data_IF_103504742532
#
_entry.id   IF_103504742532
#
_cell.length_a   1.000
_cell.length_b   1.000
_cell.length_c   1.000
_cell.angle_alpha   90.00
_cell.angle_beta   90.00
_cell.angle_gamma   90.00
#
_symmetry.space_group_name_H-M   'P 1'
#
loop_
_entity.id
_entity.type
_entity.pdbx_description
1 polymer ?
#
# COMPACT_ATOMS: atom_id res chain seq x y z
N UNK A 1 -24.98 31.50 28.81
CA UNK A 1 -25.39 30.99 28.02
C UNK A 1 -25.08 30.44 27.68
N UNK A 2 -24.96 29.76 27.87
CA UNK A 2 -24.72 29.27 27.35
C UNK A 2 -24.15 28.67 27.25
N UNK A 3 -23.78 28.62 27.12
CA UNK A 3 -23.65 27.46 26.53
C UNK A 3 -23.32 26.97 26.94
N UNK A 4 -23.20 26.63 26.97
CA UNK A 4 -22.95 26.10 26.49
C UNK A 4 -22.55 25.56 25.86
N UNK A 5 -22.31 25.58 26.53
CA UNK A 5 -21.99 24.72 25.70
C UNK A 5 -21.73 24.31 25.46
N UNK A 6 -21.38 24.16 25.70
CA UNK A 6 -21.43 23.44 25.43
C UNK A 6 -21.00 22.87 25.14
N UNK A 7 -21.06 22.83 25.25
CA UNK A 7 -20.45 21.86 24.79
C UNK A 7 -20.68 21.72 24.42
N UNK A 8 -20.03 21.80 24.81
CA UNK A 8 -20.44 21.03 23.97
C UNK A 8 -19.75 20.59 24.50
N UNK A 9 -19.43 20.21 24.03
CA UNK A 9 -19.26 19.49 23.48
C UNK A 9 -19.05 18.89 23.51
N UNK A 10 -19.23 19.28 23.51
CA UNK A 10 -18.53 18.23 22.93
C UNK A 10 -18.31 17.57 22.78
N UNK A 11 -18.09 17.71 23.66
CA UNK A 11 -17.96 16.89 22.44
C UNK A 11 -17.91 16.42 22.58
N UNK A 12 -17.67 15.79 22.22
CA UNK A 12 -17.08 15.49 21.98
C UNK A 12 -16.73 14.84 21.17
N UNK A 13 -16.40 15.07 21.54
CA UNK A 13 -16.33 14.18 20.87
C UNK A 13 -16.51 13.62 20.97
N UNK A 14 -15.77 13.31 21.22
CA UNK A 14 -15.72 12.57 20.54
C UNK A 14 -15.59 11.97 19.93
N UNK A 15 -15.10 12.15 20.39
CA UNK A 15 -15.05 11.45 19.82
C UNK A 15 -14.85 11.13 19.53
N UNK A 16 -14.66 11.26 19.27
CA UNK A 16 -14.56 9.91 19.02
C UNK A 16 -14.03 9.54 18.47
N UNK A 17 -13.76 9.65 18.51
CA UNK A 17 -13.41 9.25 18.43
C UNK A 17 -13.13 8.42 17.92
N UNK A 18 -13.08 8.66 18.05
CA UNK A 18 -13.27 7.37 18.06
C UNK A 18 -12.78 6.69 16.62
N UNK A 19 -13.26 6.76 16.61
CA UNK A 19 -13.21 6.13 15.83
C UNK A 19 -11.97 5.68 14.41
N UNK A 20 -11.25 6.24 15.16
CA UNK A 20 -10.57 6.28 14.07
C UNK A 20 -9.96 5.01 14.04
N UNK A 21 -9.41 4.08 14.41
CA UNK A 21 -8.37 3.46 14.33
C UNK A 21 -8.66 2.42 13.15
N UNK A 22 -9.60 2.35 12.27
CA UNK A 22 -9.84 1.28 10.81
C UNK A 22 -8.54 1.23 10.27
N UNK A 23 -7.36 2.08 9.93
CA UNK A 23 -6.90 2.36 9.46
C UNK A 23 -5.63 3.25 10.55
N UNK A 24 -4.46 2.47 10.68
CA UNK A 24 -3.50 3.17 11.40
C UNK A 24 -2.27 4.13 10.82
N UNK A 25 -2.15 3.27 9.60
CA UNK A 25 -0.91 3.69 8.66
C UNK A 25 -0.83 3.79 7.21
N UNK A 26 -0.78 4.78 6.39
CA UNK A 26 -1.12 5.04 5.06
C UNK A 26 0.04 5.60 4.30
N UNK A 27 0.93 5.11 3.66
CA UNK A 27 2.07 5.87 2.98
C UNK A 27 2.61 5.45 2.01
N UNK A 28 3.29 6.00 0.87
CA UNK A 28 3.91 5.90 -0.39
C UNK A 28 5.30 6.41 -0.92
N UNK A 29 5.66 5.87 -1.43
CA UNK A 29 6.86 6.50 -1.87
C UNK A 29 6.94 5.84 -3.99
N UNK A 30 7.80 7.06 -4.56
CA UNK A 30 7.94 6.33 -5.91
C UNK A 30 9.24 5.47 -5.89
N UNK A 31 9.05 4.33 -6.75
CA UNK A 31 10.04 3.66 -7.16
C UNK A 31 10.53 3.63 -8.44
N UNK A 32 11.52 3.21 -9.08
CA UNK A 32 11.52 2.96 -10.46
C UNK A 32 12.84 2.00 -10.51
N UNK A 33 12.67 1.96 -11.48
CA UNK A 33 13.75 1.19 -11.91
C UNK A 33 15.53 0.87 -11.94
N UNK A 34 15.39 2.20 -12.60
CA UNK A 34 16.44 2.57 -12.57
C UNK A 34 17.45 2.41 -10.53
N UNK A 35 16.27 2.74 -9.78
CA UNK A 35 16.67 2.90 -8.13
C UNK A 35 16.53 1.51 -7.97
N UNK A 36 15.96 0.53 -8.60
CA UNK A 36 15.80 -0.83 -7.80
C UNK A 36 16.90 -1.44 -8.69
N UNK A 37 17.55 -1.82 -9.89
CA UNK A 37 18.13 -2.28 -10.77
C UNK A 37 17.76 -3.77 -11.28
N UNK A 38 18.51 -4.64 -11.02
CA UNK A 38 18.11 -6.12 -11.40
C UNK A 38 16.95 -6.38 -10.89
N UNK A 39 16.66 -5.63 -9.64
CA UNK A 39 15.80 -6.14 -8.42
C UNK A 39 14.35 -5.98 -9.05
N UNK A 40 14.36 -5.26 -9.81
CA UNK A 40 12.94 -4.41 -10.39
C UNK A 40 12.55 -5.60 -10.99
N UNK A 41 10.67 -5.95 -10.54
CA UNK A 41 10.48 -6.40 -11.10
C UNK A 41 9.61 -6.82 -12.02
N UNK A 42 9.02 -4.89 -12.82
CA UNK A 42 7.84 -5.10 -13.28
C UNK A 42 8.23 -4.13 -14.67
N UNK A 43 7.62 -4.50 -16.00
CA UNK A 43 7.77 -3.70 -17.14
C UNK A 43 7.90 -2.68 -17.37
N UNK A 44 7.14 -2.00 -16.74
CA UNK A 44 6.95 -0.06 -16.72
C UNK A 44 8.29 0.32 -15.93
N UNK A 45 8.40 1.61 -16.18
CA UNK A 45 9.64 1.86 -15.88
C UNK A 45 10.30 2.44 -14.31
N UNK A 46 8.66 2.90 -13.77
CA UNK A 46 8.29 3.59 -12.71
C UNK A 46 6.81 3.30 -12.37
N UNK A 47 7.13 3.48 -10.79
CA UNK A 47 5.54 3.68 -10.18
C UNK A 47 5.34 4.21 -8.97
N UNK A 48 4.33 4.34 -8.07
CA UNK A 48 3.78 4.47 -6.71
C UNK A 48 3.56 3.22 -5.83
N UNK A 49 4.70 3.03 -4.93
CA UNK A 49 4.79 1.81 -3.81
C UNK A 49 3.81 2.44 -2.78
N UNK A 50 3.05 1.57 -2.47
CA UNK A 50 1.92 2.30 -0.77
C UNK A 50 1.80 1.05 0.31
N UNK A 51 1.20 1.39 0.98
CA UNK A 51 1.35 0.82 2.34
C UNK A 51 0.14 1.58 3.08
N UNK A 52 -0.46 0.22 3.52
CA UNK A 52 -2.04 0.40 4.00
C UNK A 52 -1.95 -0.49 5.47
N UNK A 53 -1.72 0.27 6.21
CA UNK A 53 -1.81 -0.88 7.58
C UNK A 53 -3.24 -1.03 8.84
N UNK A 54 -3.58 -1.89 8.85
CA UNK A 54 -5.56 -2.13 9.40
C UNK A 54 -4.71 -3.17 10.82
N UNK A 55 -4.36 -2.79 11.59
CA UNK A 55 -4.36 -3.43 12.93
C UNK A 55 -2.91 -4.46 12.66
N UNK A 56 -2.78 -5.45 12.39
CA UNK A 56 -1.76 -6.57 12.74
C UNK A 56 -1.51 -7.18 11.01
N UNK A 57 -2.52 -6.43 9.76
CA UNK A 57 -2.16 -6.24 8.73
C UNK A 57 -1.56 -5.71 7.73
N UNK A 58 -1.22 -5.85 7.07
CA UNK A 58 -1.05 -4.96 5.76
C UNK A 58 -0.84 -4.91 4.54
N UNK A 59 -1.76 -3.57 3.88
CA UNK A 59 -1.61 -4.06 2.78
C UNK A 59 -0.66 -3.29 1.95
N UNK A 60 0.07 -3.85 0.65
CA UNK A 60 0.94 -3.40 -0.22
C UNK A 60 0.34 -3.15 -1.66
N UNK A 61 0.49 -2.16 -1.93
CA UNK A 61 0.10 -1.56 -3.68
C UNK A 61 1.34 -1.13 -4.01
N UNK A 62 1.11 -0.94 -5.61
CA UNK A 62 1.80 -0.71 -6.88
C UNK A 62 0.83 0.13 -7.58
N UNK A 63 1.49 1.00 -7.53
CA UNK A 63 0.06 1.95 -9.08
C UNK A 63 1.01 2.82 -10.01
N UNK A 64 0.60 2.76 -11.19
CA UNK A 64 1.28 3.03 -12.66
C UNK A 64 0.07 3.55 -13.75
N UNK A 65 0.34 4.77 -13.99
CA UNK A 65 -0.05 5.48 -14.67
C UNK A 65 -1.66 5.91 -13.91
N UNK A 66 -2.91 5.46 -14.57
CA UNK A 66 -3.97 5.20 -13.83
C UNK A 66 -4.39 3.47 -13.56
N UNK A 67 -3.31 3.11 -13.60
CA UNK A 67 -3.86 1.13 -12.41
C UNK A 67 -3.15 1.36 -11.51
N UNK A 68 -4.14 0.18 -10.59
CA UNK A 68 -3.38 -0.16 -9.14
C UNK A 68 -3.45 -1.72 -9.09
N UNK A 69 -2.37 -1.92 -8.53
CA UNK A 69 -2.30 -3.03 -8.19
C UNK A 69 -1.84 -3.96 -6.64
N UNK A 70 -2.63 -4.72 -6.38
CA UNK A 70 -2.29 -5.35 -5.03
C UNK A 70 -0.76 -6.39 -4.84
N UNK A 71 -0.01 -5.79 -4.15
CA UNK A 71 1.28 -6.69 -4.27
C UNK A 71 1.19 -7.86 -3.49
N UNK A 72 0.87 -7.84 -2.43
CA UNK A 72 0.70 -8.75 -1.54
C UNK A 72 -1.04 -9.04 -1.42
N UNK A 73 -1.40 -10.69 -0.31
CA UNK A 73 -2.33 -11.14 -0.88
C UNK A 73 -3.40 -10.40 0.32
N UNK A 74 -3.50 -9.68 1.67
CA UNK A 74 -4.25 -8.26 1.94
C UNK A 74 -4.87 -7.40 1.01
N UNK A 75 -3.58 -6.85 0.54
CA UNK A 75 -4.10 -5.98 -0.62
C UNK A 75 -5.51 -6.26 -1.73
N UNK A 76 -4.82 -7.44 -2.36
CA UNK A 76 -5.70 -8.00 -3.40
C UNK A 76 -7.41 -8.73 -3.00
N UNK A 77 -7.09 -9.16 -1.76
CA UNK A 77 -8.26 -9.08 -0.88
C UNK A 77 -9.05 -8.18 -0.33
N UNK A 78 -8.41 -7.40 0.39
CA UNK A 78 -9.26 -6.38 1.32
C UNK A 78 -9.34 -5.29 0.15
N UNK A 79 -8.72 -4.63 -0.61
CA UNK A 79 -8.74 -3.43 -1.30
C UNK A 79 -9.38 -4.18 -2.72
N UNK A 80 -9.50 -5.15 -3.03
CA UNK A 80 -10.36 -5.70 -4.10
C UNK A 80 -9.23 -5.21 -5.91
N UNK A 81 -8.10 -5.27 -5.34
CA UNK A 81 -7.01 -4.72 -6.21
C UNK A 81 -6.54 -6.08 -7.16
N UNK A 82 -6.52 -6.31 -8.74
CA UNK A 82 -5.69 -7.02 -9.02
C UNK A 82 -4.02 -7.28 -9.04
N UNK A 83 -3.60 -8.72 -8.96
CA UNK A 83 -2.31 -8.98 -9.05
C UNK A 83 -1.63 -8.32 -10.23
N UNK A 84 -0.21 -8.32 -9.90
CA UNK A 84 -0.08 -7.12 -10.79
C UNK A 84 0.99 -8.13 -11.87
N UNK A 85 0.69 -9.65 -11.83
CA UNK A 85 0.53 -10.37 -13.39
C UNK A 85 0.83 -9.46 -15.03
N UNK A 86 -0.26 -8.44 -15.21
CA UNK A 86 0.01 -8.13 -16.21
C UNK A 86 1.88 -7.16 -16.81
N UNK A 87 1.87 -7.27 -15.55
CA UNK A 87 2.89 -6.28 -16.14
C UNK A 87 4.37 -6.62 -14.72
N UNK A 88 3.98 -7.84 -14.56
CA UNK A 88 4.99 -8.52 -13.95
C UNK A 88 6.31 -9.45 -14.70
N UNK A 89 7.53 -9.09 -14.81
CA UNK A 89 8.47 -9.25 -15.63
C UNK A 89 8.97 -10.81 -15.75
N UNK A 90 8.78 -11.12 -16.83
CA UNK A 90 9.34 -12.84 -17.09
C UNK A 90 11.05 -12.60 -15.90
N UNK A 91 11.29 -13.64 -15.63
CA UNK A 91 12.79 -14.04 -15.00
C UNK A 91 13.94 -14.95 -16.39
N UNK A 92 14.26 -14.01 -17.45
CA UNK A 92 15.33 -14.63 -18.31
C UNK A 92 16.11 -16.42 -17.43
N UNK A 93 16.15 -15.89 -16.41
CA UNK A 93 17.59 -16.58 -15.91
C UNK A 93 16.75 -18.01 -15.68
N UNK A 94 15.03 -18.09 -15.50
CA UNK A 94 14.54 -18.93 -15.40
C UNK A 94 13.33 -19.02 -15.81
N UNK A 95 13.30 -20.17 -16.92
CA UNK A 95 11.98 -20.36 -18.06
C UNK A 95 11.02 -20.31 -16.96
N UNK A 96 9.71 -19.58 -17.33
CA UNK A 96 8.38 -20.02 -16.54
C UNK A 96 8.61 -19.49 -15.54
N UNK A 97 9.14 -18.72 -14.80
CA UNK A 97 8.89 -18.44 -13.78
C UNK A 97 9.06 -16.43 -14.13
N UNK A 98 8.72 -15.71 -12.98
CA UNK A 98 8.37 -14.29 -12.70
C UNK A 98 9.80 -13.44 -12.10
N UNK A 99 10.50 -12.56 -12.19
CA UNK A 99 11.22 -11.64 -11.69
C UNK A 99 10.84 -11.78 -9.75
N UNK A 100 11.20 -12.18 -8.86
CA UNK A 100 10.77 -12.25 -7.35
C UNK A 100 10.90 -10.80 -7.13
N UNK A 101 9.59 -10.52 -6.63
CA UNK A 101 8.70 -9.43 -6.21
C UNK A 101 8.93 -8.96 -4.83
N UNK A 102 10.11 -9.92 -3.51
CA UNK A 102 10.50 -9.85 -2.39
C UNK A 102 11.18 -8.38 -2.34
N UNK A 103 12.15 -7.84 -2.90
CA UNK A 103 12.35 -6.55 -2.45
C UNK A 103 11.47 -5.41 -2.61
N UNK A 104 10.60 -5.56 -3.43
CA UNK A 104 9.62 -4.84 -3.53
C UNK A 104 8.74 -4.62 -2.36
N UNK A 105 7.84 -5.86 -1.98
CA UNK A 105 6.92 -6.13 -0.75
C UNK A 105 7.88 -5.75 0.51
N UNK A 106 9.17 -5.94 0.39
CA UNK A 106 9.78 -5.63 1.89
C UNK A 106 9.38 -4.11 1.65
N UNK A 107 10.25 -3.42 0.69
CA UNK A 107 10.17 -1.98 0.47
C UNK A 107 8.76 -1.14 1.02
N UNK A 108 7.60 -1.85 0.67
CA UNK A 108 6.30 -1.33 0.70
C UNK A 108 5.88 -2.06 2.61
N UNK A 109 6.46 -2.64 2.95
CA UNK A 109 5.88 -3.33 4.24
C UNK A 109 6.89 -2.43 5.37
N UNK A 110 8.05 -1.85 5.11
CA UNK A 110 8.68 -0.77 5.86
C UNK A 110 8.40 0.83 5.78
N UNK A 111 7.49 0.68 4.80
CA UNK A 111 7.14 1.79 4.56
C UNK A 111 5.85 2.42 6.11
N UNK A 112 5.22 0.79 6.54
CA UNK A 112 4.54 0.54 7.65
C UNK A 112 4.68 0.36 8.89
N UNK A 113 6.36 0.68 8.69
CA UNK A 113 6.65 0.36 9.99
C UNK A 113 7.33 1.53 11.12
#
# INVERSE_FOLDING_TARGET
MFDRLICGFLGLSLLFAGGVEAQDISRSVKITRQGLGSEWPFTVSEGTLGCIKYGSVTAVTFSTGNKKYGVNGIAQSRLKLPAPQPIWKDNPAIPGTKIPIGTVLDKGLQLCR
#
